data_IF_418034430818
#
_entry.id   IF_418034430818
#
_cell.length_a   1.000
_cell.length_b   1.000
_cell.length_c   1.000
_cell.angle_alpha   90.00
_cell.angle_beta   90.00
_cell.angle_gamma   90.00
#
_symmetry.space_group_name_H-M   'P 1'
#
loop_
_entity.id
_entity.type
_entity.pdbx_description
1 polymer ?
#
# COMPACT_ATOMS: atom_id res chain seq x y z
N UNK A 1 25.61 8.78 64.45
CA UNK A 1 24.23 7.95 63.95
C UNK A 1 23.05 7.40 64.27
N UNK A 2 21.66 7.64 63.00
CA UNK A 2 21.01 7.59 63.38
C UNK A 2 20.27 6.34 63.91
N UNK A 3 18.65 6.33 64.65
CA UNK A 3 18.06 4.90 64.99
C UNK A 3 17.18 4.75 63.82
N UNK A 4 17.40 3.89 62.84
CA UNK A 4 16.82 3.27 61.96
C UNK A 4 15.73 1.91 62.39
N UNK A 5 14.73 2.13 62.77
CA UNK A 5 13.93 0.78 63.39
C UNK A 5 14.00 0.00 61.94
N UNK A 6 14.21 -1.01 62.32
CA UNK A 6 14.05 -2.22 61.26
C UNK A 6 12.65 -2.71 60.96
N UNK A 7 12.63 -2.87 59.64
CA UNK A 7 10.90 -3.07 59.65
C UNK A 7 10.29 -4.74 60.03
N UNK A 8 11.51 -5.21 60.55
CA UNK A 8 11.21 -6.62 61.50
C UNK A 8 11.17 -6.41 62.65
N UNK A 9 11.55 -5.17 63.17
CA UNK A 9 11.20 -4.76 64.55
C UNK A 9 9.42 -4.59 65.18
N UNK A 10 8.91 -5.49 66.56
CA UNK A 10 8.08 -5.26 66.37
C UNK A 10 6.93 -3.21 66.75
N UNK A 11 7.77 -2.79 66.88
CA UNK A 11 7.39 -1.21 67.01
C UNK A 11 7.31 -0.41 65.67
N UNK A 12 7.58 -1.04 64.73
CA UNK A 12 7.95 -0.54 63.42
C UNK A 12 6.24 -0.43 62.97
N UNK A 13 6.21 0.78 62.71
CA UNK A 13 4.79 1.45 62.12
C UNK A 13 4.79 2.22 60.89
N UNK A 14 4.61 2.46 60.01
CA UNK A 14 4.35 2.98 58.95
C UNK A 14 3.89 4.16 59.47
N UNK A 15 4.29 5.23 58.97
CA UNK A 15 3.79 6.84 59.34
C UNK A 15 2.12 6.77 58.00
N UNK A 16 1.24 7.45 58.45
CA UNK A 16 0.21 7.34 57.33
C UNK A 16 0.57 8.10 56.39
N UNK A 17 1.04 8.81 55.90
CA UNK A 17 1.32 9.37 54.84
C UNK A 17 2.76 9.05 54.31
N UNK A 18 3.11 7.51 54.63
CA UNK A 18 3.72 7.00 53.62
C UNK A 18 3.33 5.51 53.46
N UNK A 19 1.76 5.80 54.19
CA UNK A 19 0.88 4.39 53.82
C UNK A 19 1.01 3.77 52.64
N UNK A 20 1.12 3.28 51.65
CA UNK A 20 0.01 2.87 50.32
C UNK A 20 -1.22 2.52 50.54
N UNK A 21 -2.10 3.36 50.39
CA UNK A 21 -3.44 3.36 50.12
C UNK A 21 -4.22 2.80 49.14
N UNK A 22 -5.46 2.13 48.85
CA UNK A 22 -6.19 1.85 47.77
C UNK A 22 -6.27 2.80 46.86
N UNK A 23 -6.98 4.23 47.30
CA UNK A 23 -7.16 4.97 46.94
C UNK A 23 -5.49 5.88 45.81
N UNK A 24 -4.53 5.72 46.68
CA UNK A 24 -3.69 6.30 46.34
C UNK A 24 -2.75 5.44 45.29
N UNK A 25 -3.18 4.26 45.21
CA UNK A 25 -3.17 3.21 44.39
C UNK A 25 -3.95 3.51 42.95
N UNK A 26 -5.16 3.64 43.16
CA UNK A 26 -5.83 3.81 42.50
C UNK A 26 -5.60 5.01 41.24
N UNK A 27 -4.94 6.11 42.01
CA UNK A 27 -4.68 7.54 41.22
C UNK A 27 -3.30 7.04 40.43
N UNK A 28 -2.29 6.51 41.21
CA UNK A 28 -1.37 5.89 40.24
C UNK A 28 -1.84 4.95 38.87
N UNK A 29 -2.67 3.98 39.08
CA UNK A 29 -3.32 3.72 38.13
C UNK A 29 -3.85 4.82 36.88
N UNK A 30 -4.87 5.26 37.11
CA UNK A 30 -5.40 6.53 36.25
C UNK A 30 -4.33 7.44 35.36
N UNK A 31 -2.97 7.59 36.22
CA UNK A 31 -1.67 8.72 36.12
C UNK A 31 -1.29 7.79 34.96
N UNK A 32 -0.96 6.04 35.16
CA UNK A 32 -0.31 5.53 34.21
C UNK A 32 -0.97 5.13 32.79
N UNK A 33 -2.46 5.06 33.14
CA UNK A 33 -3.16 4.96 31.77
C UNK A 33 -3.23 6.13 30.86
N UNK A 34 -3.53 7.35 31.88
CA UNK A 34 -3.62 8.23 30.97
C UNK A 34 -1.45 8.56 30.08
N UNK A 35 -0.63 8.03 30.88
CA UNK A 35 0.79 8.79 30.00
C UNK A 35 0.51 7.26 29.10
N UNK A 36 -0.11 5.98 29.13
CA UNK A 36 0.35 4.83 28.17
C UNK A 36 -0.80 5.29 27.20
N UNK A 37 -1.94 6.15 27.16
CA UNK A 37 -2.55 6.93 26.69
C UNK A 37 -1.87 7.95 25.53
N UNK A 38 -0.68 8.87 26.50
CA UNK A 38 -0.12 9.64 25.43
C UNK A 38 0.43 9.17 24.73
N UNK A 39 1.38 7.85 25.17
CA UNK A 39 2.41 7.64 24.30
C UNK A 39 1.93 6.84 23.04
N UNK A 40 0.88 6.03 23.43
CA UNK A 40 0.05 5.58 22.14
C UNK A 40 -0.29 6.63 21.45
N UNK A 41 -0.90 7.33 21.48
CA UNK A 41 -1.26 8.42 20.66
C UNK A 41 -0.23 9.25 19.80
N UNK A 42 0.90 9.43 20.03
CA UNK A 42 2.35 9.91 19.41
C UNK A 42 2.80 8.76 18.95
N UNK A 43 2.61 7.82 19.00
CA UNK A 43 2.92 7.20 18.32
C UNK A 43 2.44 6.72 16.71
N UNK A 44 0.74 6.54 17.33
CA UNK A 44 -0.20 6.17 16.37
C UNK A 44 0.36 7.72 15.33
N UNK A 45 -0.15 9.39 15.28
CA UNK A 45 0.30 10.43 14.92
C UNK A 45 1.72 10.36 14.30
N UNK A 46 2.62 9.53 14.76
CA UNK A 46 3.86 9.28 13.78
C UNK A 46 3.56 8.44 12.74
N UNK A 47 3.14 7.41 13.20
CA UNK A 47 2.92 6.28 12.06
C UNK A 47 1.70 6.86 11.20
N UNK A 48 1.09 7.54 11.18
CA UNK A 48 0.25 8.37 10.03
C UNK A 48 1.37 9.17 8.80
N UNK A 49 1.86 9.87 9.70
CA UNK A 49 2.80 10.94 9.17
C UNK A 49 3.91 10.14 8.57
N UNK A 50 4.39 9.00 8.37
CA UNK A 50 5.42 8.42 7.89
C UNK A 50 4.41 7.74 6.55
N UNK A 51 3.06 7.05 7.11
CA UNK A 51 2.00 6.95 5.98
C UNK A 51 1.89 7.69 4.39
N UNK A 52 1.39 9.01 5.36
CA UNK A 52 1.24 9.89 4.05
C UNK A 52 2.72 10.73 3.64
N UNK A 53 3.67 10.32 4.21
CA UNK A 53 5.01 10.26 3.63
C UNK A 53 4.92 9.55 2.08
N UNK A 54 4.83 8.29 3.05
CA UNK A 54 5.04 6.95 1.59
C UNK A 54 3.71 7.35 0.32
N UNK A 55 2.52 7.63 1.03
CA UNK A 55 1.58 8.10 -0.50
C UNK A 55 2.15 8.90 -1.39
N UNK A 56 2.93 9.90 -0.66
CA UNK A 56 3.10 10.96 -1.35
C UNK A 56 4.49 10.44 -2.38
N UNK A 57 5.81 9.30 -1.49
CA UNK A 57 6.32 9.46 -2.41
C UNK A 57 6.06 8.11 -3.38
N UNK A 58 4.81 7.41 -3.28
CA UNK A 58 4.09 6.43 -4.57
C UNK A 58 3.57 7.63 -5.24
N UNK A 59 3.09 8.38 -4.94
CA UNK A 59 2.73 9.51 -5.84
C UNK A 59 3.58 10.23 -7.15
N UNK A 60 4.97 10.69 -6.30
CA UNK A 60 5.74 11.20 -7.30
C UNK A 60 6.23 9.91 -8.24
N UNK A 61 6.36 8.85 -7.96
CA UNK A 61 7.37 7.80 -8.24
C UNK A 61 6.03 7.78 -9.56
N UNK A 62 4.59 7.42 -9.37
CA UNK A 62 4.09 7.14 -10.50
C UNK A 62 3.86 8.09 -11.54
N UNK A 63 4.06 9.42 -11.19
CA UNK A 63 4.02 10.17 -12.05
C UNK A 63 5.38 9.94 -12.86
N UNK A 64 6.58 9.92 -12.21
CA UNK A 64 8.04 10.30 -12.93
C UNK A 64 7.63 8.78 -13.55
N UNK A 65 7.27 7.91 -13.31
CA UNK A 65 6.52 6.54 -14.51
C UNK A 65 6.06 6.76 -15.55
N UNK A 66 4.70 7.84 -15.27
CA UNK A 66 4.27 7.98 -16.11
C UNK A 66 5.00 8.80 -17.64
N UNK A 67 5.98 9.67 -17.19
CA UNK A 67 6.84 10.25 -17.80
C UNK A 67 7.69 9.83 -18.28
N UNK A 68 8.44 8.42 -17.93
CA UNK A 68 9.16 7.49 -18.66
C UNK A 68 8.20 6.69 -19.43
N UNK A 69 7.17 6.21 -19.39
CA UNK A 69 6.34 5.98 -20.55
C UNK A 69 6.18 6.86 -21.72
N UNK A 70 6.00 8.03 -21.13
CA UNK A 70 5.25 8.78 -22.54
C UNK A 70 6.82 9.24 -23.32
N UNK A 71 8.15 8.83 -22.60
CA UNK A 71 9.86 9.43 -23.25
C UNK A 71 9.46 7.89 -24.30
N UNK A 72 9.36 6.67 -23.67
CA UNK A 72 9.18 5.53 -24.13
C UNK A 72 8.47 5.07 -25.20
N UNK A 73 7.06 5.73 -25.42
CA UNK A 73 6.81 5.94 -26.06
C UNK A 73 7.09 6.05 -27.50
N UNK A 74 8.18 7.15 -27.61
CA UNK A 74 8.25 7.84 -28.56
C UNK A 74 9.35 7.00 -29.23
N UNK A 75 10.56 6.19 -28.37
CA UNK A 75 11.37 5.67 -28.43
C UNK A 75 11.15 4.37 -29.53
N UNK A 76 12.18 2.85 -30.30
CA UNK A 76 12.00 2.27 -30.72
C UNK A 76 12.22 1.40 -29.44
N UNK A 77 11.08 -0.10 -29.84
CA UNK A 77 11.30 -0.62 -28.86
C UNK A 77 12.57 -1.80 -28.02
N UNK A 78 13.37 -1.59 -29.08
CA UNK A 78 14.84 -2.02 -29.08
C UNK A 78 15.83 -0.81 -27.76
N UNK A 79 15.40 0.28 -27.77
CA UNK A 79 16.08 1.21 -26.64
C UNK A 79 14.88 1.57 -25.60
N UNK A 80 14.08 0.88 -25.17
CA UNK A 80 12.85 1.35 -24.56
C UNK A 80 14.09 0.22 -23.11
N UNK A 81 13.98 0.66 -21.50
CA UNK A 81 14.29 0.56 -20.53
C UNK A 81 13.34 -0.35 -19.79
N UNK A 82 13.38 -1.35 -19.10
CA UNK A 82 12.46 -1.79 -18.49
C UNK A 82 12.51 -1.05 -17.16
N UNK A 83 10.64 -0.64 -17.05
CA UNK A 83 10.33 0.27 -15.94
C UNK A 83 10.22 -0.54 -14.51
N UNK A 84 11.17 -0.03 -13.80
CA UNK A 84 10.85 -0.77 -12.15
C UNK A 84 9.32 -0.90 -11.62
N UNK A 85 9.34 -1.52 -10.97
CA UNK A 85 7.84 -2.13 -10.05
C UNK A 85 7.36 -0.83 -8.85
N UNK A 86 6.32 -0.32 -9.76
CA UNK A 86 5.98 0.75 -8.13
C UNK A 86 5.43 -0.21 -6.94
N UNK A 87 5.98 0.24 -6.30
CA UNK A 87 5.61 -0.13 -4.81
C UNK A 87 4.65 0.60 -4.52
N UNK A 88 3.53 -0.53 -3.92
CA UNK A 88 2.18 -0.69 -3.42
C UNK A 88 1.65 -0.28 -1.99
N UNK A 89 0.80 0.19 -1.51
CA UNK A 89 0.45 0.09 -0.24
C UNK A 89 -0.35 -1.56 0.50
N UNK A 90 -0.01 -1.43 1.57
CA UNK A 90 -0.28 -3.04 1.75
C UNK A 90 -1.57 -2.54 2.56
N UNK A 91 -2.76 -3.26 2.90
CA UNK A 91 -3.89 -3.73 3.21
C UNK A 91 -4.18 -3.13 4.79
N UNK A 92 -2.69 -3.77 5.15
CA UNK A 92 -2.62 -3.28 6.60
C UNK A 92 -2.03 -1.85 7.49
N UNK A 93 -1.60 -0.86 6.33
CA UNK A 93 -1.18 -0.03 6.08
C UNK A 93 -2.41 0.97 5.93
N UNK A 94 -3.87 0.22 5.67
CA UNK A 94 -4.60 1.18 5.24
C UNK A 94 -6.23 0.58 5.99
N UNK A 95 -6.23 0.97 7.37
CA UNK A 95 -7.56 0.02 8.22
C UNK A 95 -8.69 0.98 7.76
N UNK A 96 -8.16 1.76 6.99
CA UNK A 96 -9.62 2.42 7.04
C UNK A 96 -10.82 1.96 5.43
N UNK A 97 -9.85 1.33 4.77
CA UNK A 97 -10.46 0.46 3.82
C UNK A 97 -11.05 -0.60 3.77
N UNK A 98 -10.94 -1.21 4.94
CA UNK A 98 -11.47 -2.58 5.16
C UNK A 98 -13.40 -2.82 5.04
N UNK A 99 -13.64 -1.52 5.33
CA UNK A 99 -14.92 -1.25 4.65
C UNK A 99 -15.15 -0.91 2.65
N UNK A 100 -14.14 -0.82 2.48
CA UNK A 100 -14.68 -0.52 1.43
C UNK A 100 -14.54 -1.81 0.23
N UNK A 101 -15.53 -2.12 -0.46
CA UNK A 101 -16.13 -2.78 -1.09
C UNK A 101 -15.66 -2.82 -2.86
N UNK A 102 -15.42 -3.14 -3.36
CA UNK A 102 -15.07 -2.97 -5.37
C UNK A 102 -16.39 -3.51 -5.73
N UNK A 103 -16.74 -2.97 -6.84
CA UNK A 103 -17.86 -3.63 -7.87
C UNK A 103 -17.50 -4.84 -8.15
N UNK A 104 -16.49 -5.36 -8.34
CA UNK A 104 -16.56 -7.32 -8.23
C UNK A 104 -17.43 -7.86 -6.79
N UNK A 105 -16.72 -7.21 -5.83
CA UNK A 105 -16.64 -7.95 -4.67
C UNK A 105 -18.78 -7.51 -4.51
N UNK A 106 -19.05 -6.46 -4.56
CA UNK A 106 -20.85 -6.06 -4.59
C UNK A 106 -21.97 -7.27 -5.95
N UNK A 107 -20.98 -7.36 -7.25
CA UNK A 107 -21.74 -8.75 -8.12
C UNK A 107 -21.86 -10.03 -7.59
N UNK A 108 -20.38 -10.41 -7.13
CA UNK A 108 -20.67 -11.77 -6.48
C UNK A 108 -21.52 -11.76 -5.32
N UNK A 109 -21.65 -10.28 -4.67
CA UNK A 109 -22.51 -10.73 -3.43
C UNK A 109 -23.84 -10.63 -4.58
N UNK A 110 -24.17 -9.97 -5.21
CA UNK A 110 -25.44 -9.58 -5.66
C UNK A 110 -25.47 -11.18 -6.70
N UNK A 111 -24.90 -11.85 -7.32
CA UNK A 111 -24.92 -13.19 -7.69
C UNK A 111 -24.91 -14.21 -6.79
N UNK A 112 -24.81 -14.21 -5.64
CA UNK A 112 -24.94 -15.05 -4.19
C UNK A 112 -26.36 -14.90 -3.52
N UNK A 113 -26.63 -13.53 -3.70
CA UNK A 113 -28.19 -12.99 -3.01
C UNK A 113 -29.29 -13.69 -3.89
N UNK A 114 -29.04 -13.79 -5.32
CA UNK A 114 -29.79 -14.12 -6.32
C UNK A 114 -30.08 -15.98 -6.04
N UNK A 115 -28.58 -16.58 -6.16
CA UNK A 115 -28.40 -18.09 -6.13
C UNK A 115 -29.39 -18.56 -4.83
N UNK A 116 -28.95 -17.61 -3.64
CA UNK A 116 -29.98 -17.91 -2.11
C UNK A 116 -31.53 -17.58 -2.63
N UNK A 117 -32.17 -16.79 -3.06
CA UNK A 117 -33.37 -16.50 -3.24
C UNK A 117 -33.61 -17.39 -4.26
N UNK A 118 -33.36 -17.91 -5.56
CA UNK A 118 -33.82 -19.31 -6.32
C UNK A 118 -33.81 -20.93 -5.47
N UNK A 119 -33.21 -20.47 -4.02
CA UNK A 119 -33.05 -21.34 -2.95
C UNK A 119 -34.45 -21.61 -2.11
N UNK A 120 -34.89 -20.52 -2.03
CA UNK A 120 -36.25 -20.69 -1.12
C UNK A 120 -35.81 -20.31 0.61
N UNK A 121 -34.81 -20.34 0.92
CA UNK A 121 -34.43 -20.06 2.26
C UNK A 121 -35.01 -18.60 3.08
N UNK A 122 -35.66 -18.50 3.74
CA UNK A 122 -35.95 -17.63 4.67
C UNK A 122 -34.76 -17.39 6.17
N UNK A 123 -34.44 -16.15 6.52
CA UNK A 123 -34.05 -15.81 7.50
C UNK A 123 -34.70 -16.67 8.86
N UNK A 124 -34.53 -17.39 9.37
CA UNK A 124 -35.30 -17.55 10.77
C UNK A 124 -35.23 -19.04 11.41
N UNK A 125 -34.78 -20.16 10.34
CA UNK A 125 -34.68 -21.60 10.63
C UNK A 125 -33.71 -21.94 11.31
N UNK A 126 -33.56 -22.95 12.22
CA UNK A 126 -32.02 -23.52 12.91
C UNK A 126 -31.28 -24.53 12.20
N UNK A 127 -31.66 -24.88 10.72
CA UNK A 127 -31.16 -25.92 10.22
C UNK A 127 -30.59 -25.28 8.17
N UNK A 128 -30.92 -24.17 8.62
CA UNK A 128 -30.45 -23.43 7.36
C UNK A 128 -29.06 -22.78 6.67
N UNK A 129 -28.37 -22.99 5.50
CA UNK A 129 -26.76 -22.69 5.55
C UNK A 129 -26.83 -20.95 5.67
N UNK A 130 -26.49 -20.75 6.20
CA UNK A 130 -26.19 -18.86 6.50
C UNK A 130 -25.77 -18.28 5.19
N UNK A 131 -25.86 -16.90 4.68
CA UNK A 131 -25.06 -16.77 3.57
C UNK A 131 -23.60 -16.87 3.80
N UNK A 132 -23.28 -16.58 5.29
CA UNK A 132 -21.75 -16.43 5.68
C UNK A 132 -21.49 -17.81 4.88
N UNK A 133 -22.16 -19.24 5.00
CA UNK A 133 -21.36 -20.33 5.09
C UNK A 133 -21.20 -20.74 3.42
N UNK A 134 -22.13 -20.05 2.63
CA UNK A 134 -21.38 -19.94 1.73
C UNK A 134 -20.77 -19.60 0.84
N UNK A 135 -20.23 -18.47 1.97
CA UNK A 135 -18.69 -17.78 1.22
C UNK A 135 -17.30 -17.59 2.09
N UNK A 136 -17.27 -19.46 2.66
CA UNK A 136 -16.34 -20.16 3.25
C UNK A 136 -15.64 -21.05 2.45
N UNK A 137 -16.71 -21.32 1.51
CA UNK A 137 -15.67 -22.37 -0.13
C UNK A 137 -15.17 -21.27 -1.21
N UNK A 138 -13.72 -21.74 -1.35
CA UNK A 138 -13.49 -20.55 -2.38
C UNK A 138 -12.54 -19.20 -1.70
N UNK A 139 -12.00 -19.54 -0.79
CA UNK A 139 -10.41 -19.09 -1.05
C UNK A 139 -9.75 -19.42 -1.77
N UNK A 140 -9.71 -19.73 -2.99
CA UNK A 140 -8.21 -19.47 -3.96
C UNK A 140 -9.20 -19.82 -5.46
N UNK A 141 -9.18 -18.31 -6.25
CA UNK A 141 -9.14 -18.39 -7.18
C UNK A 141 -7.84 -17.91 -8.44
N UNK A 142 -7.50 -18.41 -9.16
CA UNK A 142 -6.77 -17.50 -9.84
C UNK A 142 -6.73 -16.67 -11.16
N UNK A 143 -6.82 -15.77 -10.92
CA UNK A 143 -6.64 -14.86 -12.41
C UNK A 143 -6.31 -15.49 -13.60
N UNK A 144 -7.72 -15.49 -14.63
CA UNK A 144 -7.29 -15.68 -15.37
C UNK A 144 -7.26 -15.11 -17.04
N UNK A 145 -6.28 -14.59 -17.70
CA UNK A 145 -5.74 -13.81 -18.72
C UNK A 145 -7.21 -13.92 -19.43
N UNK A 146 -7.56 -12.53 -20.07
CA UNK A 146 -8.82 -13.09 -21.06
C UNK A 146 -7.79 -13.15 -22.85
N UNK A 147 -8.38 -13.69 -23.31
CA UNK A 147 -8.14 -13.85 -24.47
C UNK A 147 -8.29 -12.21 -25.30
N UNK A 148 -6.89 -12.60 -25.94
CA UNK A 148 -6.49 -10.88 -27.00
C UNK A 148 -8.03 -11.25 -27.99
N UNK A 149 -8.31 -9.67 -28.77
CA UNK A 149 -8.96 -9.86 -30.02
C UNK A 149 -7.98 -10.03 -31.11
N UNK A 150 -8.46 -10.85 -32.53
CA UNK A 150 -7.88 -10.96 -33.69
C UNK A 150 -7.46 -9.69 -33.80
N UNK A 151 -6.05 -9.00 -34.50
CA UNK A 151 -5.58 -8.28 -35.04
C UNK A 151 -5.99 -8.42 -36.84
N UNK A 152 -6.98 -7.80 -37.20
CA UNK A 152 -7.37 -7.45 -38.53
C UNK A 152 -5.86 -7.25 -39.01
N UNK A 153 -5.54 -7.56 -40.53
CA UNK A 153 -4.03 -6.98 -41.10
C UNK A 153 -4.10 -5.43 -41.31
N UNK A 154 -3.60 -4.62 -41.01
CA UNK A 154 -3.73 -2.80 -41.37
C UNK A 154 -3.47 -2.90 -42.77
N UNK A 155 -4.03 -2.00 -43.70
CA UNK A 155 -3.98 -1.53 -44.87
C UNK A 155 -2.28 -1.15 -45.25
N UNK A 156 -1.98 -1.65 -46.35
CA UNK A 156 -1.06 -1.08 -47.16
C UNK A 156 -0.71 0.48 -46.90
N UNK A 157 0.64 0.60 -45.72
CA UNK A 157 1.23 2.01 -45.60
C UNK A 157 1.74 2.80 -47.04
N UNK A 158 1.52 3.93 -46.88
CA UNK A 158 2.11 5.16 -48.05
C UNK A 158 3.52 4.53 -48.39
N UNK A 159 3.96 4.89 -49.39
CA UNK A 159 5.13 4.38 -49.98
C UNK A 159 6.60 5.36 -49.59
N UNK A 160 7.57 4.58 -49.38
CA UNK A 160 8.82 5.28 -48.71
C UNK A 160 8.76 6.76 -48.84
N UNK A 161 8.91 7.58 -48.21
CA UNK A 161 8.77 8.76 -48.66
C UNK A 161 11.14 9.01 -47.96
N UNK A 162 11.43 9.27 -48.67
CA UNK A 162 13.06 9.66 -47.93
C UNK A 162 13.37 10.35 -48.16
N UNK A 163 13.49 10.33 -46.62
CA UNK A 163 13.17 11.59 -45.98
C UNK A 163 14.70 12.58 -46.21
N UNK A 164 14.52 13.60 -46.23
CA UNK A 164 15.89 14.59 -46.58
C UNK A 164 16.94 14.51 -45.44
N UNK A 165 18.13 14.26 -45.50
CA UNK A 165 19.43 14.69 -45.03
C UNK A 165 19.10 15.11 -43.85
N UNK A 166 18.67 16.23 -43.73
CA UNK A 166 18.47 17.25 -42.82
C UNK A 166 17.23 16.78 -41.74
N UNK A 167 16.75 15.62 -42.25
CA UNK A 167 15.16 15.36 -41.76
C UNK A 167 15.64 14.08 -40.73
N UNK A 168 16.67 13.66 -41.31
CA UNK A 168 17.26 12.19 -40.42
C UNK A 168 18.22 12.98 -39.27
N UNK A 169 18.95 13.72 -39.59
CA UNK A 169 20.46 14.68 -38.44
C UNK A 169 18.78 15.36 -37.47
N UNK A 170 17.55 15.92 -37.88
CA UNK A 170 16.66 15.92 -36.53
C UNK A 170 15.91 14.91 -36.27
N UNK A 171 15.70 13.57 -36.68
CA UNK A 171 15.18 12.25 -35.81
C UNK A 171 16.07 12.10 -35.28
N UNK A 172 17.89 11.88 -35.33
CA UNK A 172 18.79 11.65 -35.02
C UNK A 172 18.73 12.40 -33.54
N UNK A 173 19.20 13.73 -33.55
CA UNK A 173 19.25 14.37 -32.61
C UNK A 173 18.21 14.50 -31.51
N UNK A 174 16.62 14.33 -31.95
CA UNK A 174 15.45 14.01 -31.31
C UNK A 174 15.61 12.19 -30.59
N UNK A 175 15.76 11.69 -30.89
CA UNK A 175 16.12 10.36 -30.06
C UNK A 175 17.06 10.38 -29.46
N UNK A 176 18.27 11.05 -29.63
CA UNK A 176 19.29 11.36 -28.68
C UNK A 176 18.80 12.10 -27.34
N UNK A 177 18.19 13.42 -27.44
CA UNK A 177 17.39 13.72 -26.71
C UNK A 177 16.13 13.09 -25.75
N UNK A 178 15.71 12.15 -26.50
CA UNK A 178 14.60 11.11 -25.65
C UNK A 178 15.38 10.05 -24.71
N UNK A 179 16.71 9.52 -25.44
CA UNK A 179 17.34 8.85 -24.71
C UNK A 179 17.79 8.87 -23.28
N UNK A 180 18.55 10.43 -23.64
CA UNK A 180 18.99 11.39 -22.42
C UNK A 180 17.94 11.98 -21.49
N UNK A 181 16.75 11.93 -21.73
CA UNK A 181 15.80 12.39 -20.90
C UNK A 181 15.20 11.12 -20.02
N UNK A 182 15.11 9.86 -20.65
CA UNK A 182 14.82 8.57 -20.09
C UNK A 182 15.98 8.53 -18.94
N UNK A 183 17.27 8.45 -19.16
CA UNK A 183 18.44 8.03 -18.52
C UNK A 183 17.85 9.00 -17.28
N UNK A 184 17.89 10.09 -17.59
CA UNK A 184 17.85 11.38 -16.22
C UNK A 184 16.42 10.58 -15.32
N UNK A 185 15.32 10.34 -15.80
CA UNK A 185 14.26 9.82 -15.34
C UNK A 185 15.06 8.43 -14.44
N UNK A 186 15.17 7.84 -15.24
CA UNK A 186 15.92 6.50 -14.34
C UNK A 186 16.64 6.94 -13.45
N UNK A 187 17.52 7.82 -13.31
CA UNK A 187 18.26 8.10 -12.39
C UNK A 187 17.88 9.03 -11.13
N UNK A 188 16.84 9.67 -11.61
CA UNK A 188 15.97 9.83 -10.42
C UNK A 188 14.91 8.99 -9.71
N UNK A 189 14.21 8.54 -10.62
CA UNK A 189 13.90 7.23 -9.93
C UNK A 189 14.21 5.96 -8.85
N UNK A 190 15.61 5.81 -9.65
CA UNK A 190 16.78 5.61 -9.31
C UNK A 190 17.24 5.50 -7.62
N UNK A 191 17.30 7.08 -7.74
CA UNK A 191 18.19 7.93 -6.37
C UNK A 191 16.64 7.94 -5.02
N UNK A 192 14.92 8.11 -5.50
CA UNK A 192 14.36 7.92 -4.82
C UNK A 192 13.97 6.67 -4.07
N UNK A 193 13.95 5.34 -5.05
CA UNK A 193 14.08 3.81 -4.80
C UNK A 193 15.18 3.47 -3.55
N UNK A 194 16.33 4.25 -3.95
CA UNK A 194 17.32 3.86 -2.59
C UNK A 194 17.14 4.75 -1.05
N UNK A 195 16.84 5.81 -1.67
CA UNK A 195 16.27 6.33 -0.23
C UNK A 195 15.46 5.59 0.20
N UNK A 196 13.99 5.06 -0.60
CA UNK A 196 13.23 4.18 0.12
C UNK A 196 13.60 2.60 0.31
N UNK A 197 14.99 2.42 0.63
CA UNK A 197 15.23 0.97 0.97
C UNK A 197 14.57 -0.05 0.12
N UNK A 198 13.79 0.53 -1.41
CA UNK A 198 13.29 -0.78 -2.37
C UNK A 198 14.77 -0.80 -3.81
N UNK A 199 14.95 -2.26 -3.19
CA UNK A 199 16.01 -3.30 -4.37
C UNK A 199 15.21 -2.62 -5.64
N UNK A 200 16.20 -1.68 -6.10
CA UNK A 200 15.84 -1.49 -7.67
C UNK A 200 16.59 -2.71 -8.29
N UNK A 201 15.66 -3.37 -8.96
CA UNK A 201 16.60 -4.56 -9.98
C UNK A 201 17.30 -3.47 -11.19
N UNK A 202 18.62 -3.07 -10.43
CA UNK A 202 19.32 -2.48 -11.52
C UNK A 202 20.36 -3.68 -12.08
N UNK A 203 20.01 -3.71 -13.60
CA UNK A 203 20.49 -3.96 -14.66
C UNK A 203 20.78 -5.28 -14.80
N UNK A 204 20.53 -6.38 -15.77
CA UNK A 204 20.21 -7.45 -16.36
C UNK A 204 20.57 -7.28 -17.86
#
# INVERSE_FOLDING_TARGET
MGDFKLKTAKDFTVPEQLRMNTERKKAQLVALEEEIHERKLKMNVRIVALRDEKVQLISQLGQRMEQLFAVQAQLTPDRCCQCPTLPTLQPEEIPERRLQYTSSTLQYFAALRAQWNQRGATEGGPDEPSLLDLMQEDSDDPIQPSPAPPSNPAPPGPKPYELTELEEEMKEMQEIRFLYQQDDLLSQVGAVCVCAGVRACVYG
#
